data_IF_860788513672
#
_entry.id   IF_860788513672
#
_cell.length_a   1.000
_cell.length_b   1.000
_cell.length_c   1.000
_cell.angle_alpha   90.00
_cell.angle_beta   90.00
_cell.angle_gamma   90.00
#
_symmetry.space_group_name_H-M   'P 1'
#
loop_
_entity.id
_entity.type
_entity.pdbx_description
1 polymer ?
#
# COMPACT_ATOMS: atom_id res chain seq x y z
N UNK A 1 27.62 -12.29 -15.25
CA UNK A 1 26.52 -11.36 -15.36
C UNK A 1 26.57 -10.16 -15.75
N UNK A 2 25.15 -10.13 -16.89
CA UNK A 2 25.54 -8.73 -17.73
C UNK A 2 24.86 -7.73 -16.73
N UNK A 3 25.51 -6.62 -17.09
CA UNK A 3 25.15 -5.41 -16.21
C UNK A 3 23.41 -4.89 -16.70
N UNK A 4 22.63 -5.40 -17.87
CA UNK A 4 21.78 -4.89 -18.40
C UNK A 4 20.92 -6.62 -18.31
N UNK A 5 19.79 -6.40 -17.65
CA UNK A 5 18.41 -7.49 -17.78
C UNK A 5 17.14 -6.80 -19.03
N UNK A 6 16.78 -7.56 -19.64
CA UNK A 6 15.09 -7.71 -20.33
C UNK A 6 14.62 -8.50 -19.82
N UNK A 7 13.58 -8.15 -19.34
CA UNK A 7 12.05 -8.72 -18.87
C UNK A 7 11.06 -8.71 -19.16
N UNK A 8 10.20 -9.66 -19.30
CA UNK A 8 8.33 -9.56 -19.04
C UNK A 8 7.80 -8.96 -18.12
N UNK A 9 6.67 -8.83 -17.61
CA UNK A 9 5.61 -8.46 -16.48
C UNK A 9 5.27 -10.66 -16.20
N UNK A 10 5.18 -11.43 -17.15
CA UNK A 10 4.87 -12.57 -16.63
C UNK A 10 6.54 -13.35 -16.19
N UNK A 11 7.45 -12.75 -16.20
CA UNK A 11 8.13 -13.71 -15.30
C UNK A 11 8.81 -12.87 -14.50
N UNK A 12 8.15 -11.87 -13.86
CA UNK A 12 7.71 -11.36 -12.35
C UNK A 12 7.03 -12.18 -11.51
N UNK A 13 7.56 -12.20 -9.96
CA UNK A 13 6.42 -12.68 -9.04
C UNK A 13 5.18 -12.42 -9.03
N UNK A 14 4.44 -13.36 -8.81
CA UNK A 14 3.06 -12.61 -8.92
C UNK A 14 2.76 -13.12 -7.18
N UNK A 15 1.95 -12.08 -6.50
CA UNK A 15 1.22 -12.50 -5.33
C UNK A 15 0.02 -12.28 -4.69
N UNK A 16 -0.84 -13.27 -5.02
CA UNK A 16 -2.04 -13.47 -4.86
C UNK A 16 -2.41 -12.58 -3.70
N UNK A 17 -3.55 -11.44 -4.22
CA UNK A 17 -3.86 -10.88 -3.06
C UNK A 17 -5.73 -11.01 -2.97
N UNK A 18 -6.80 -10.69 -1.41
CA UNK A 18 -7.81 -10.53 -1.70
C UNK A 18 -8.77 -10.14 -2.72
N UNK A 19 -8.36 -9.09 -2.81
CA UNK A 19 -9.06 -8.04 -4.12
C UNK A 19 -8.48 -8.47 -5.79
N UNK A 20 -7.56 -8.95 -5.99
CA UNK A 20 -6.53 -8.93 -7.03
C UNK A 20 -5.15 -9.69 -7.34
N UNK A 21 -3.92 -9.27 -7.56
CA UNK A 21 -2.77 -9.67 -7.72
C UNK A 21 -1.72 -8.29 -7.81
N UNK A 22 -0.46 -8.47 -7.54
CA UNK A 22 1.01 -7.93 -7.50
C UNK A 22 1.63 -8.58 -8.39
N UNK A 23 2.20 -8.10 -9.29
CA UNK A 23 3.68 -8.86 -10.18
C UNK A 23 4.42 -7.80 -9.76
N UNK A 24 5.34 -8.16 -9.21
CA UNK A 24 6.98 -8.00 -8.71
C UNK A 24 7.43 -7.44 -9.36
N UNK A 25 7.87 -6.82 -10.15
CA UNK A 25 8.72 -6.24 -11.27
C UNK A 25 10.03 -6.01 -10.88
N UNK A 26 10.53 -5.09 -9.92
CA UNK A 26 11.23 -5.21 -9.05
C UNK A 26 11.36 -5.55 -7.08
N UNK A 27 12.03 -6.40 -6.65
CA UNK A 27 11.88 -7.05 -5.29
C UNK A 27 12.37 -5.74 -4.70
N UNK A 28 12.87 -5.12 -4.29
CA UNK A 28 13.93 -3.83 -3.15
C UNK A 28 15.01 -4.88 -3.00
N UNK A 29 15.11 -4.33 -1.84
CA UNK A 29 16.93 -4.91 -1.49
C UNK A 29 16.90 -6.33 -1.63
N UNK A 30 18.34 -6.94 -1.78
CA UNK A 30 19.52 -6.35 -2.01
C UNK A 30 19.40 -5.67 -3.79
N UNK A 31 18.49 -6.41 -4.48
CA UNK A 31 18.89 -6.33 -5.86
C UNK A 31 18.68 -4.91 -6.09
N UNK A 32 17.39 -4.31 -5.64
CA UNK A 32 17.16 -2.98 -6.22
C UNK A 32 16.99 -1.89 -4.99
N UNK A 33 16.96 -0.47 -4.94
CA UNK A 33 16.97 0.47 -3.84
C UNK A 33 15.14 0.78 -3.96
N UNK A 34 14.86 0.29 -4.49
CA UNK A 34 13.02 0.61 -4.96
C UNK A 34 12.59 -0.66 -4.94
N UNK A 35 11.15 -0.73 -4.74
CA UNK A 35 10.00 -1.41 -5.03
C UNK A 35 9.09 -1.68 -6.42
N UNK A 36 8.99 -2.14 -7.29
CA UNK A 36 8.27 -1.44 -8.64
C UNK A 36 6.94 -3.06 -9.05
N UNK A 37 6.05 -2.40 -8.91
CA UNK A 37 5.00 -3.28 -9.12
C UNK A 37 3.96 -3.06 -10.57
N UNK A 38 3.14 -4.46 -11.18
CA UNK A 38 2.08 -3.97 -11.42
C UNK A 38 0.95 -4.30 -10.32
N UNK A 39 0.14 -4.42 -10.60
CA UNK A 39 -1.47 -4.21 -9.54
C UNK A 39 -2.43 -4.40 -10.38
N UNK A 40 -2.94 -5.25 -10.10
CA UNK A 40 -4.56 -5.69 -10.85
C UNK A 40 -5.32 -5.69 -9.50
N UNK A 41 -6.69 -4.88 -9.46
CA UNK A 41 -7.75 -4.78 -8.34
C UNK A 41 -8.66 -4.93 -9.00
N UNK A 42 -9.43 -6.54 -9.02
CA UNK A 42 -10.89 -6.55 -9.33
C UNK A 42 -11.75 -5.91 -8.88
N UNK A 43 -13.04 -5.41 -9.74
CA UNK A 43 -13.94 -5.06 -9.09
C UNK A 43 -15.16 -6.05 -8.92
N UNK A 44 -15.71 -5.19 -7.58
CA UNK A 44 -15.79 -4.65 -6.90
C UNK A 44 -15.16 -4.30 -5.51
N UNK A 45 -13.90 -4.67 -5.47
CA UNK A 45 -12.54 -4.76 -4.38
C UNK A 45 -12.00 -3.50 -4.37
N UNK A 46 -11.60 -3.96 -3.20
CA UNK A 46 -10.19 -2.34 -2.96
C UNK A 46 -9.20 -2.75 -1.49
N UNK A 47 -8.54 -2.16 -1.39
CA UNK A 47 -7.39 -2.38 -0.75
C UNK A 47 -7.39 -2.09 0.28
N UNK A 48 -6.28 -2.37 1.32
CA UNK A 48 -6.60 -1.49 2.97
C UNK A 48 -6.23 -0.24 3.04
N UNK A 49 -7.58 0.24 4.04
CA UNK A 49 -6.91 1.58 4.38
C UNK A 49 -6.34 1.55 5.31
N UNK A 50 -5.05 2.32 4.97
CA UNK A 50 -3.70 1.79 5.18
C UNK A 50 -2.73 3.47 5.10
N UNK A 51 -1.88 3.18 6.03
CA UNK A 51 -0.79 4.39 5.55
C UNK A 51 0.83 3.81 6.38
N UNK A 52 1.62 4.64 5.98
CA UNK A 52 3.31 4.30 5.84
C UNK A 52 3.70 5.35 6.72
N UNK A 53 4.58 4.41 7.82
CA UNK A 53 5.48 5.49 8.43
C UNK A 53 6.84 5.81 7.55
N UNK A 54 7.32 5.51 7.01
CA UNK A 54 8.19 5.13 5.83
C UNK A 54 8.20 5.72 4.43
N UNK A 55 7.37 4.33 3.83
CA UNK A 55 7.33 4.29 2.64
C UNK A 55 6.54 5.71 2.10
N UNK A 56 7.48 5.62 0.72
CA UNK A 56 6.82 7.05 -0.37
C UNK A 56 6.49 6.07 -1.75
N UNK A 57 5.42 5.89 -2.17
CA UNK A 57 4.65 5.58 -3.50
C UNK A 57 4.21 6.23 -4.28
N UNK A 58 4.41 6.10 -5.61
CA UNK A 58 3.77 6.79 -6.66
C UNK A 58 2.78 5.55 -7.13
N UNK A 59 1.65 5.41 -7.60
CA UNK A 59 0.52 4.39 -8.77
C UNK A 59 0.47 5.26 -9.83
N UNK A 60 1.15 4.88 -10.91
CA UNK A 60 0.20 5.39 -11.97
C UNK A 60 -0.92 4.34 -12.62
N UNK A 61 -2.42 4.95 -13.27
CA UNK A 61 -3.18 4.43 -13.32
C UNK A 61 -3.25 4.18 -14.78
N UNK A 62 -3.17 2.42 -15.16
CA UNK A 62 -2.67 2.18 -16.52
C UNK A 62 -4.06 1.85 -17.20
N UNK A 63 -4.90 1.13 -16.35
CA UNK A 63 -6.55 0.86 -17.05
C UNK A 63 -7.29 0.81 -16.25
N UNK A 64 -8.68 2.07 -16.23
CA UNK A 64 -9.75 1.65 -15.54
C UNK A 64 -9.88 3.09 -15.02
N UNK A 65 -11.52 2.60 -13.82
CA UNK A 65 -11.33 4.27 -13.02
C UNK A 65 -11.51 3.49 -11.98
N UNK A 66 -10.92 4.06 -11.21
CA UNK A 66 -10.49 3.78 -9.57
C UNK A 66 -11.29 4.90 -8.75
N UNK A 67 -11.24 4.32 -7.86
CA UNK A 67 -12.02 5.39 -6.23
C UNK A 67 -10.64 5.50 -5.36
N UNK A 68 -10.53 6.17 -5.54
CA UNK A 68 -9.12 7.03 -4.09
C UNK A 68 -10.20 7.47 -3.15
N UNK A 69 -9.75 7.14 -1.92
CA UNK A 69 -9.78 7.44 -0.46
C UNK A 69 -9.19 7.68 0.10
N UNK A 70 -8.59 8.66 0.48
CA UNK A 70 -7.84 9.77 0.98
C UNK A 70 -7.92 10.84 2.25
N UNK A 71 -7.29 10.94 3.15
CA UNK A 71 -7.28 12.52 4.12
C UNK A 71 -6.11 13.26 3.47
N UNK A 72 -6.59 14.73 3.76
CA UNK A 72 -5.85 15.90 3.33
C UNK A 72 -4.50 16.05 4.21
N UNK A 73 -4.51 15.54 5.53
CA UNK A 73 -3.43 15.90 6.61
C UNK A 73 -3.10 14.01 7.02
N UNK A 74 -1.91 14.28 7.39
CA UNK A 74 -1.11 12.85 7.90
C UNK A 74 -1.67 12.21 9.44
N UNK A 75 -1.64 11.33 9.76
CA UNK A 75 -1.80 10.76 10.52
C UNK A 75 -0.92 11.22 11.98
N UNK A 76 -1.04 11.70 12.64
CA UNK A 76 -0.34 12.15 13.90
C UNK A 76 0.10 11.24 14.69
N UNK A 77 1.79 11.03 14.03
CA UNK A 77 2.67 10.17 14.55
C UNK A 77 2.78 10.84 16.23
N UNK A 78 2.93 11.91 16.64
CA UNK A 78 2.93 12.58 18.13
C UNK A 78 2.16 11.94 19.05
N UNK A 79 0.91 12.06 18.81
CA UNK A 79 -0.19 11.35 19.41
C UNK A 79 -0.48 10.33 19.49
N UNK A 80 0.30 9.47 18.24
CA UNK A 80 0.05 8.18 18.33
C UNK A 80 1.50 7.38 19.47
N UNK A 81 2.08 8.21 19.80
CA UNK A 81 3.31 8.16 20.47
C UNK A 81 4.39 6.88 20.04
N UNK A 82 4.44 6.55 18.25
CA UNK A 82 4.77 5.52 17.95
C UNK A 82 6.08 5.68 17.72
N UNK A 83 7.35 4.74 18.68
CA UNK A 83 9.09 4.84 17.97
C UNK A 83 9.46 4.83 16.71
N UNK A 84 9.38 5.05 15.86
CA UNK A 84 9.78 5.27 14.66
C UNK A 84 10.81 4.18 14.52
N UNK A 85 11.96 4.31 15.77
CA UNK A 85 12.69 3.14 15.39
C UNK A 85 12.81 1.67 15.93
N UNK A 86 11.80 1.90 17.07
CA UNK A 86 11.05 0.43 17.53
C UNK A 86 10.42 -0.19 16.16
N UNK A 87 9.44 0.30 15.43
CA UNK A 87 8.60 0.19 14.71
C UNK A 87 9.58 -0.83 13.25
N UNK A 88 10.41 0.20 13.00
CA UNK A 88 11.25 0.03 11.77
C UNK A 88 12.32 -1.54 12.23
N UNK A 89 12.48 -1.70 13.43
CA UNK A 89 13.01 -3.18 13.89
C UNK A 89 11.46 -4.56 13.89
N UNK A 90 9.85 -3.86 14.00
CA UNK A 90 9.12 -4.67 13.90
C UNK A 90 9.07 -5.29 15.40
N UNK A 91 9.38 -4.52 16.21
CA UNK A 91 8.77 -4.56 17.39
C UNK A 91 7.70 -4.55 17.83
N UNK A 92 6.80 -3.78 17.34
CA UNK A 92 5.41 -3.46 17.46
C UNK A 92 4.82 -4.81 16.91
N UNK A 93 3.98 -5.04 17.55
CA UNK A 93 2.29 -6.20 17.51
C UNK A 93 1.58 -5.83 16.71
N UNK A 94 0.75 -6.60 15.66
CA UNK A 94 -0.11 -5.78 15.20
C UNK A 94 -1.23 -5.43 16.33
N UNK A 95 -1.37 -5.92 17.36
CA UNK A 95 -2.59 -5.63 18.30
C UNK A 95 -1.67 -4.70 19.34
N UNK A 96 -0.75 -4.54 19.47
CA UNK A 96 -0.24 -3.26 19.93
C UNK A 96 -0.48 -1.87 19.46
N UNK A 97 0.04 -2.36 17.80
CA UNK A 97 -0.62 -0.59 17.03
C UNK A 97 -1.92 -0.84 16.98
N UNK A 98 -3.02 -1.57 17.20
CA UNK A 98 -4.61 -1.17 17.01
C UNK A 98 -4.51 -0.54 18.24
N UNK A 99 -4.26 -1.26 19.05
CA UNK A 99 -4.62 0.00 20.80
C UNK A 99 -4.18 1.35 20.38
N UNK A 100 -2.91 1.28 20.16
CA UNK A 100 -2.05 2.66 20.01
C UNK A 100 -3.15 3.90 18.76
N UNK A 101 -4.15 3.04 17.92
CA UNK A 101 -4.49 3.92 16.90
C UNK A 101 -5.91 3.90 17.54
N UNK A 102 -6.81 3.14 17.89
CA UNK A 102 -8.01 3.13 18.52
C UNK A 102 -8.33 4.69 18.76
N UNK A 103 -7.30 5.42 19.54
CA UNK A 103 -8.09 6.99 19.86
C UNK A 103 -7.72 8.07 18.96
N UNK A 104 -7.39 7.32 17.85
CA UNK A 104 -7.11 8.47 16.87
C UNK A 104 -7.90 8.29 15.82
N UNK A 105 -8.75 6.54 15.40
CA UNK A 105 -9.09 6.38 14.42
C UNK A 105 -10.40 6.74 13.91
N UNK A 106 -11.32 7.24 14.70
CA UNK A 106 -12.87 7.60 14.68
C UNK A 106 -12.75 9.03 13.93
N UNK A 107 -11.60 9.28 14.40
CA UNK A 107 -11.31 11.33 14.03
C UNK A 107 -10.48 11.31 12.14
N UNK A 108 -9.78 9.88 12.42
CA UNK A 108 -9.05 9.88 10.36
C UNK A 108 -10.26 9.02 10.12
N UNK A 109 -11.31 8.22 10.34
CA UNK A 109 -12.25 7.68 9.83
C UNK A 109 -13.18 8.91 9.20
N UNK A 110 -13.64 9.87 9.86
CA UNK A 110 -14.26 11.06 9.59
C UNK A 110 -13.98 11.96 8.43
N UNK A 111 -12.42 12.10 8.59
CA UNK A 111 -11.76 12.76 7.66
C UNK A 111 -11.78 12.08 6.24
N UNK A 112 -11.63 11.53 6.18
CA UNK A 112 -11.90 10.65 4.64
C UNK A 112 -13.00 11.00 3.86
N UNK A 113 -12.14 11.59 2.51
CA UNK A 113 -12.47 11.62 1.33
C UNK A 113 -12.34 11.13 0.07
N UNK A 114 -12.88 10.97 -0.89
CA UNK A 114 -13.27 10.84 -2.12
C UNK A 114 -12.65 11.05 -3.38
N UNK A 115 -11.74 10.90 -4.32
CA UNK A 115 -11.69 11.51 -5.70
C UNK A 115 -11.85 10.00 -6.78
N UNK A 116 -12.60 10.49 -7.69
CA UNK A 116 -11.95 9.49 -9.13
C UNK A 116 -11.07 9.58 -9.71
N UNK A 117 -10.15 8.99 -9.83
CA UNK A 117 -8.73 8.56 -10.56
C UNK A 117 -8.87 7.71 -12.09
N UNK A 118 -8.54 8.61 -13.06
CA UNK A 118 -8.98 8.38 -14.21
C UNK A 118 -7.62 7.65 -15.07
N UNK A 119 -7.66 6.53 -15.72
CA UNK A 119 -6.40 6.26 -16.49
C UNK A 119 -5.36 7.45 -16.89
N UNK A 120 -4.25 7.40 -16.80
CA UNK A 120 -3.02 8.43 -17.03
C UNK A 120 -3.04 9.10 -15.94
N UNK A 121 -3.85 9.46 -14.70
CA UNK A 121 -3.44 9.64 -13.90
C UNK A 121 -2.58 9.28 -12.79
N UNK A 122 -2.24 10.15 -12.14
CA UNK A 122 -0.62 9.41 -10.77
C UNK A 122 -1.15 9.50 -9.36
N UNK A 123 -1.26 8.73 -8.36
CA UNK A 123 -1.25 9.17 -7.06
C UNK A 123 0.11 8.86 -6.33
N UNK A 124 0.56 10.52 -6.04
CA UNK A 124 1.45 10.27 -4.93
C UNK A 124 1.25 10.21 -3.35
N UNK A 125 1.61 9.36 -3.00
CA UNK A 125 1.58 9.46 -1.44
C UNK A 125 2.72 9.38 -0.67
N UNK A 126 3.39 10.34 0.20
CA UNK A 126 3.89 10.61 1.25
C UNK A 126 4.05 9.70 2.46
N UNK A 127 4.56 9.88 3.38
CA UNK A 127 4.59 8.87 4.66
C UNK A 127 3.55 9.94 5.71
N UNK A 128 2.88 9.00 6.19
CA UNK A 128 1.76 9.48 7.36
C UNK A 128 0.32 9.14 6.64
N UNK A 129 0.13 9.93 5.14
CA UNK A 129 -1.34 9.70 4.94
C UNK A 129 -1.67 8.66 3.96
N UNK A 130 -3.12 8.47 4.71
CA UNK A 130 -4.19 7.76 4.61
C UNK A 130 -4.97 7.66 3.32
N UNK A 131 -4.65 6.57 2.85
CA UNK A 131 -4.86 6.18 1.02
C UNK A 131 -5.35 4.63 0.88
N UNK A 132 -6.54 4.43 0.07
CA UNK A 132 -7.30 3.24 -0.13
C UNK A 132 -7.54 3.41 -1.86
N UNK A 133 -6.96 2.28 -2.20
CA UNK A 133 -7.24 2.43 -3.80
C UNK A 133 -9.20 1.42 -4.23
N UNK A 134 -9.82 1.54 -4.37
CA UNK A 134 -11.18 0.86 -5.12
C UNK A 134 -11.79 0.92 -6.71
N UNK A 135 -11.22 -0.90 -6.73
CA UNK A 135 -11.86 -0.91 -8.17
C UNK A 135 -13.11 -0.61 -7.67
N UNK A 136 -14.17 -0.16 -8.26
CA UNK A 136 -16.28 0.12 -8.38
C UNK A 136 -16.32 -0.49 -9.45
N UNK A 137 -16.59 -0.12 -10.83
CA UNK A 137 -17.25 -0.57 -11.47
C UNK A 137 -16.04 -0.98 -12.71
N UNK A 138 -15.34 -1.14 -12.69
CA UNK A 138 -14.44 -1.56 -13.94
C UNK A 138 -12.70 -2.08 -12.96
N UNK A 139 -12.66 -3.32 -13.37
CA UNK A 139 -11.10 -3.98 -12.85
C UNK A 139 -9.78 -2.53 -13.00
N UNK A 140 -8.96 -2.70 -12.39
CA UNK A 140 -8.16 -1.43 -12.29
C UNK A 140 -6.62 -2.24 -12.87
N UNK A 141 -5.59 -1.81 -13.68
CA UNK A 141 -4.51 -1.80 -13.62
C UNK A 141 -3.25 -0.53 -13.21
N UNK A 142 -2.60 -0.99 -12.12
CA UNK A 142 -1.98 0.18 -11.86
C UNK A 142 -0.34 -0.35 -12.24
N UNK A 143 0.82 0.60 -12.34
CA UNK A 143 1.85 0.86 -11.82
C UNK A 143 2.26 1.37 -10.93
N UNK A 144 3.05 0.65 -9.79
CA UNK A 144 3.63 1.12 -8.49
C UNK A 144 5.11 1.07 -8.24
N UNK A 145 5.53 2.26 -7.98
CA UNK A 145 7.17 2.63 -7.90
C UNK A 145 7.06 2.96 -6.45
N UNK A 146 7.97 2.21 -5.34
CA UNK A 146 7.97 2.63 -4.37
C UNK A 146 9.37 2.70 -3.37
N UNK A 147 9.48 3.28 -2.57
CA UNK A 147 10.78 2.84 -1.83
C UNK A 147 11.14 1.65 -0.92
N UNK A 148 12.12 1.15 -0.65
CA UNK A 148 11.78 -0.40 -0.08
C UNK A 148 12.12 -0.46 1.31
N UNK A 149 10.49 -0.04 1.85
CA UNK A 149 9.81 -0.35 2.87
C UNK A 149 8.92 -1.33 2.75
N UNK A 150 8.91 -2.36 2.51
CA UNK A 150 8.28 -3.28 2.30
C UNK A 150 6.87 -3.80 3.41
N UNK A 151 7.58 -4.03 4.37
CA UNK A 151 7.15 -3.88 5.55
C UNK A 151 6.09 -3.40 6.32
N UNK A 152 6.44 -1.81 5.80
CA UNK A 152 5.57 -0.34 6.13
C UNK A 152 4.33 -0.26 5.67
N UNK A 153 3.38 -1.61 6.36
CA UNK A 153 2.22 -1.12 6.14
C UNK A 153 1.60 -1.04 7.26
N UNK A 154 0.66 0.11 8.00
CA UNK A 154 -0.55 0.01 9.00
C UNK A 154 -1.85 0.62 8.44
N UNK A 155 -2.67 -0.89 8.87
CA UNK A 155 -3.94 -0.74 8.29
C UNK A 155 -4.94 -0.49 9.66
N UNK A 156 -5.87 0.41 8.71
CA UNK A 156 -7.05 1.10 9.84
C UNK A 156 -8.04 0.36 9.78
N UNK A 157 -8.40 0.03 8.15
CA UNK A 157 -9.35 -1.18 8.03
C UNK A 157 -8.97 -2.22 6.45
N UNK A 158 -9.59 -3.32 7.21
CA UNK A 158 -8.96 -4.28 6.08
C UNK A 158 -10.26 -5.27 5.83
N UNK A 159 -11.09 -5.38 4.50
CA UNK A 159 -12.15 -6.38 4.32
C UNK A 159 -11.55 -8.10 4.54
N UNK A 160 -10.42 -8.27 4.44
CA UNK A 160 -10.36 -9.63 4.67
C UNK A 160 -9.48 -10.07 6.12
N UNK A 161 -9.63 -8.89 7.05
CA UNK A 161 -9.02 -9.07 8.36
C UNK A 161 -7.68 -9.30 8.24
N UNK A 162 -6.79 -8.73 7.18
CA UNK A 162 -5.20 -9.09 7.65
C UNK A 162 -4.82 -8.27 8.31
N UNK A 163 -3.54 -8.58 9.27
CA UNK A 163 -3.15 -8.18 10.00
C UNK A 163 -2.00 -6.65 9.64
N UNK A 164 -0.86 -6.15 10.25
CA UNK A 164 -0.48 -4.93 10.11
C UNK A 164 0.72 -5.69 8.91
N UNK A 165 1.49 -5.19 8.61
CA UNK A 165 2.91 -5.23 7.97
C UNK A 165 2.70 -6.55 6.74
N UNK A 166 3.97 -7.51 6.10
CA UNK A 166 3.39 -8.46 5.22
C UNK A 166 2.74 -9.88 6.08
N UNK A 167 2.22 -10.24 5.32
CA UNK A 167 1.45 -11.59 5.18
C UNK A 167 2.31 -12.66 4.47
N UNK A 168 3.31 -13.08 5.03
CA UNK A 168 3.82 -14.55 4.77
C UNK A 168 2.89 -15.94 3.50
N UNK A 169 2.17 -15.51 4.02
CA UNK A 169 1.41 -16.20 3.59
C UNK A 169 0.92 -15.91 1.72
N UNK A 170 0.64 -14.82 1.61
CA UNK A 170 0.71 -14.30 0.23
C UNK A 170 1.43 -14.60 -0.53
N UNK A 171 3.01 -14.82 0.21
CA UNK A 171 4.14 -14.55 -0.55
C UNK A 171 4.83 -16.19 -1.07
N UNK A 172 4.10 -16.82 -1.23
CA UNK A 172 3.92 -18.32 -1.46
C UNK A 172 4.02 -18.74 -2.98
#
# INVERSE_FOLDING_TARGET
MTGIKVLTTDEAKQVSKPWGWEKWIAHGTPDYPYAYKQIYIRAPYKTSLQFHVFKQESNYLLKGSAILHYADAPVDMERLGLDKHRYERGEYSSEELHTMLAPQLPDILSAIKTRTVNEGETIHVWPGYVHRIEARDTDLLLMEVSTDHLMDVIRLHDDASRPHGHIASEHK
#
